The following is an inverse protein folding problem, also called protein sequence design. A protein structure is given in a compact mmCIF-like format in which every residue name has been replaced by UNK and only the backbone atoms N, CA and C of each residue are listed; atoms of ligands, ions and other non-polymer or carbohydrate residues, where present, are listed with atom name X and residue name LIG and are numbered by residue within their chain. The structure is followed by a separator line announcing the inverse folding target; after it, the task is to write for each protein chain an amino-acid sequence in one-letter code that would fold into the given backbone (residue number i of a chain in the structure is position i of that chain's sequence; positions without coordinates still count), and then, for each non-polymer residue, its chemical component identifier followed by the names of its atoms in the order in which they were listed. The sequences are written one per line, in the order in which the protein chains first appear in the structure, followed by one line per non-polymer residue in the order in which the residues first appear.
data_IF_128536250218
#
_entry.id   IF_128536250218
#
_cell.length_a   1.000
_cell.length_b   1.000
_cell.length_c   1.000
_cell.angle_alpha   90.00
_cell.angle_beta   90.00
_cell.angle_gamma   90.00
#
_symmetry.space_group_name_H-M   'P 1'
#
loop_
_entity.id
_entity.type
_entity.pdbx_description
1 polymer ?
#
# COMPACT_ATOMS: atom_id res chain seq x y z
N UNK A 1 16.86 -17.70 -2.01
CA UNK A 1 16.64 -15.73 -1.38
C UNK A 1 16.42 -15.90 0.00
N UNK A 2 16.55 -14.66 0.74
CA UNK A 2 16.61 -14.69 1.85
C UNK A 2 14.72 -14.42 2.46
N UNK A 3 14.61 -15.36 3.08
CA UNK A 3 13.09 -14.60 3.52
C UNK A 3 12.93 -15.03 5.16
N UNK A 4 12.90 -13.16 5.47
CA UNK A 4 12.82 -13.10 6.86
C UNK A 4 11.43 -12.83 7.30
N UNK A 5 11.37 -12.47 8.58
CA UNK A 5 9.84 -11.84 9.02
C UNK A 5 8.77 -11.05 8.28
N UNK A 6 9.74 -10.12 7.34
CA UNK A 6 8.88 -9.01 6.18
C UNK A 6 8.96 -9.45 5.02
N UNK A 7 9.11 -10.69 4.62
CA UNK A 7 8.97 -11.19 3.43
C UNK A 7 7.52 -11.74 3.27
N UNK A 8 7.23 -10.86 2.05
CA UNK A 8 5.84 -11.06 1.73
C UNK A 8 5.69 -12.12 0.81
N UNK A 9 5.36 -13.59 0.72
CA UNK A 9 4.81 -14.48 -0.43
C UNK A 9 4.24 -13.98 -1.52
N UNK A 10 4.55 -14.58 -2.97
CA UNK A 10 3.64 -14.58 -3.83
C UNK A 10 2.60 -13.86 -3.79
N UNK A 11 2.11 -15.63 -3.54
CA UNK A 11 0.50 -15.27 -3.19
C UNK A 11 -0.06 -14.50 -3.13
N UNK A 12 0.24 -14.15 -1.77
CA UNK A 12 -0.31 -12.67 -0.35
C UNK A 12 -0.09 -11.46 -1.42
N UNK A 13 0.77 -10.88 -2.06
CA UNK A 13 0.94 -9.68 -3.02
C UNK A 13 0.07 -9.76 -4.07
N UNK A 14 0.20 -10.95 -4.83
CA UNK A 14 -0.59 -11.28 -5.98
C UNK A 14 -2.31 -11.14 -5.67
N UNK A 15 -2.77 -11.38 -4.49
CA UNK A 15 -4.14 -11.17 -3.77
C UNK A 15 -4.16 -9.71 -3.54
N UNK A 16 -3.81 -9.23 -3.30
CA UNK A 16 -3.48 -7.90 -3.24
C UNK A 16 -3.70 -7.02 -4.30
N UNK A 17 -2.93 -7.10 -5.42
CA UNK A 17 -2.87 -7.19 -7.18
C UNK A 17 -4.28 -7.29 -7.49
N UNK A 18 -4.93 -8.26 -7.75
CA UNK A 18 -5.92 -8.44 -8.05
C UNK A 18 -7.22 -8.16 -7.40
N UNK A 19 -7.01 -8.11 -6.56
CA UNK A 19 -7.93 -7.39 -5.38
C UNK A 19 -8.05 -5.53 -5.98
N UNK A 20 -7.11 -4.75 -5.65
CA UNK A 20 -6.99 -3.91 -6.28
C UNK A 20 -7.42 -3.42 -7.99
N UNK A 21 -7.11 -4.42 -8.89
CA UNK A 21 -6.89 -4.44 -10.38
C UNK A 21 -9.08 -4.63 -10.59
N UNK A 22 -9.14 -5.28 -9.34
CA UNK A 22 -10.94 -5.28 -9.85
C UNK A 22 -11.92 -4.21 -8.99
N UNK A 23 -11.46 -3.66 -7.75
CA UNK A 23 -11.73 -2.57 -7.88
C UNK A 23 -11.82 -1.53 -8.00
N UNK A 24 -10.44 -0.92 -8.96
CA UNK A 24 -10.30 -0.10 -9.94
C UNK A 24 -10.66 -0.38 -11.62
N UNK A 25 -11.87 -1.40 -11.67
CA UNK A 25 -12.50 -1.99 -13.19
C UNK A 25 -10.78 -1.98 -14.42
N UNK A 26 -9.66 -2.66 -13.66
CA UNK A 26 -8.71 -2.52 -14.10
C UNK A 26 -7.28 -1.13 -14.33
N UNK A 27 -7.60 -0.82 -13.13
CA UNK A 27 -7.34 0.53 -13.04
C UNK A 27 -7.17 1.32 -13.36
N UNK A 28 -8.73 1.76 -14.58
CA UNK A 28 -9.56 2.66 -15.36
C UNK A 28 -9.98 3.71 -14.45
N UNK A 29 -10.36 3.07 -13.09
CA UNK A 29 -10.76 4.14 -12.29
C UNK A 29 -10.00 4.14 -10.58
N UNK A 30 -9.04 4.75 -10.86
CA UNK A 30 -7.87 4.85 -9.60
C UNK A 30 -8.40 6.34 -8.75
N UNK A 31 -9.26 6.16 -7.54
CA UNK A 31 -9.95 6.78 -6.84
C UNK A 31 -9.25 6.50 -5.28
N UNK A 32 -9.31 7.50 -4.25
CA UNK A 32 -9.62 7.28 -2.99
C UNK A 32 -10.52 6.37 -2.48
N UNK A 33 -11.70 6.27 -3.01
CA UNK A 33 -12.95 5.52 -2.73
C UNK A 33 -12.42 3.82 -3.68
N UNK A 34 -12.32 3.78 -4.47
CA UNK A 34 -11.65 2.48 -5.33
C UNK A 34 -10.90 2.04 -4.17
N UNK A 35 -9.65 2.44 -4.10
CA UNK A 35 -8.83 2.03 -3.58
C UNK A 35 -8.52 1.91 -2.13
N UNK A 36 -9.27 2.53 -1.05
CA UNK A 36 -10.27 2.70 -0.18
C UNK A 36 -10.89 1.25 0.36
N UNK A 37 -12.04 1.06 -0.69
CA UNK A 37 -12.97 -0.48 -0.56
C UNK A 37 -11.73 -1.36 -0.60
N UNK A 38 -10.22 -1.27 -1.90
CA UNK A 38 -9.72 -2.66 -2.31
C UNK A 38 -8.96 -2.31 -0.48
N UNK A 39 -8.24 -1.47 -0.13
CA UNK A 39 -7.59 -1.47 1.04
C UNK A 39 -7.93 -2.23 2.24
N UNK A 40 -9.43 -1.61 2.86
CA UNK A 40 -10.19 -2.15 3.96
C UNK A 40 -10.57 -3.41 3.65
N UNK A 41 -10.62 -3.98 2.72
CA UNK A 41 -10.99 -5.67 2.23
C UNK A 41 -10.11 -6.08 2.47
N UNK A 42 -8.32 -5.77 1.78
CA UNK A 42 -7.77 -6.46 1.80
C UNK A 42 -6.26 -6.00 1.99
N UNK A 43 -5.60 -5.31 3.31
CA UNK A 43 -5.02 -4.73 3.71
C UNK A 43 -3.72 -4.25 2.93
N UNK A 44 -2.79 -5.55 2.11
CA UNK A 44 -2.04 -5.68 1.76
C UNK A 44 -2.43 -4.88 -0.02
N UNK A 45 -3.09 -4.39 -0.12
CA UNK A 45 -3.14 -3.98 -1.70
C UNK A 45 -2.68 -2.07 -1.48
N UNK A 46 -2.20 -1.52 -0.09
CA UNK A 46 -1.81 -0.65 0.29
C UNK A 46 -0.20 -0.50 -0.48
N UNK A 47 0.00 -1.62 0.16
CA UNK A 47 1.79 -2.01 -0.45
C UNK A 47 1.88 -2.20 -1.34
N UNK A 48 1.03 -3.03 -2.34
CA UNK A 48 0.57 -3.21 -3.80
C UNK A 48 0.95 -2.41 -4.35
N UNK A 49 -0.21 -1.10 -4.16
CA UNK A 49 -0.18 0.25 -5.01
C UNK A 49 0.93 1.04 -4.36
N UNK A 50 1.72 0.89 -3.30
CA UNK A 50 2.92 1.50 -3.48
C UNK A 50 3.84 1.11 -4.03
N UNK A 51 3.95 -0.24 -4.29
CA UNK A 51 5.22 -0.75 -5.14
C UNK A 51 5.13 -0.48 -6.80
N UNK A 52 3.44 -0.39 -7.21
CA UNK A 52 3.49 0.08 -8.48
C UNK A 52 3.89 1.87 -8.86
N UNK A 53 3.98 2.02 -7.74
CA UNK A 53 3.96 3.75 -7.72
C UNK A 53 5.89 4.16 -7.67
N UNK A 54 6.53 2.55 -6.83
CA UNK A 54 7.80 3.34 -6.60
C UNK A 54 7.83 4.07 -4.96
N UNK A 55 7.05 4.00 -4.42
CA UNK A 55 6.55 4.88 -3.50
C UNK A 55 7.05 4.43 -2.05
N UNK A 56 8.20 4.83 -1.58
CA UNK A 56 8.47 4.00 -0.56
C UNK A 56 8.04 4.51 1.19
N UNK A 57 8.13 3.74 2.04
CA UNK A 57 7.07 4.09 3.44
C UNK A 57 7.96 5.41 3.84
N UNK A 58 9.43 5.54 3.63
CA UNK A 58 9.74 7.09 3.98
C UNK A 58 9.67 8.29 3.36
N UNK A 59 9.11 8.19 2.10
CA UNK A 59 8.47 9.00 1.08
C UNK A 59 7.05 9.02 1.47
N UNK A 60 6.31 8.10 1.82
CA UNK A 60 4.92 8.51 2.23
C UNK A 60 4.44 9.10 3.37
N UNK A 61 5.39 8.92 4.33
CA UNK A 61 5.89 9.52 6.29
C UNK A 61 5.77 10.86 5.38
N UNK A 62 7.05 11.62 4.64
CA UNK A 62 7.40 12.47 4.31
C UNK A 62 6.18 13.72 3.69
N UNK A 63 5.23 12.86 2.94
CA UNK A 63 4.43 13.09 1.99
C UNK A 63 3.30 13.29 2.77
N UNK A 64 2.55 12.71 3.81
CA UNK A 64 1.42 12.76 4.71
C UNK A 64 1.93 13.84 5.51
N UNK A 65 3.28 13.74 5.80
CA UNK A 65 2.97 14.68 7.04
C UNK A 65 2.86 16.22 6.98
N UNK A 66 3.57 15.95 5.35
CA UNK A 66 3.33 17.58 4.47
C UNK A 66 2.25 17.92 4.33
N UNK A 67 1.17 17.16 3.90
CA UNK A 67 -0.03 17.39 3.04
C UNK A 67 -1.06 17.75 4.13
N UNK A 68 -0.72 17.19 5.58
CA UNK A 68 -1.92 16.84 6.63
C UNK A 68 -1.45 18.02 7.69
N UNK A 69 -0.09 18.14 7.86
CA UNK A 69 0.42 18.79 8.87
C UNK A 69 0.86 17.73 10.28
N UNK A 70 0.35 16.66 10.20
CA UNK A 70 0.78 15.75 11.32
C UNK A 70 2.04 15.13 11.01
N UNK A 71 2.71 15.03 12.07
CA UNK A 71 3.90 14.67 12.11
C UNK A 71 3.56 13.20 11.81
N UNK A 72 4.01 12.23 11.03
CA UNK A 72 4.40 10.83 10.53
C UNK A 72 5.45 10.51 10.64
N UNK A 73 5.89 9.32 11.69
CA UNK A 73 7.21 9.01 11.39
C UNK A 73 7.77 8.15 10.38
N UNK A 74 8.69 7.89 10.05
CA UNK A 74 8.75 6.27 9.39
C UNK A 74 8.91 5.16 10.02
N UNK A 75 9.03 5.27 11.47
CA UNK A 75 8.56 3.97 11.87
C UNK A 75 7.02 3.77 12.03
N UNK A 76 6.58 4.65 11.77
CA UNK A 76 4.61 4.60 12.04
C UNK A 76 4.40 3.97 10.41
N UNK A 77 5.22 4.52 9.37
CA UNK A 77 4.64 4.48 7.87
C UNK A 77 5.18 2.68 7.71
N UNK A 78 5.93 2.38 8.36
CA UNK A 78 6.90 0.65 8.01
C UNK A 78 5.91 0.39 8.81
N UNK A 79 5.34 0.41 10.10
CA UNK A 79 4.46 -0.59 10.79
C UNK A 79 3.30 -0.89 9.82
N UNK A 80 2.70 0.20 9.36
CA UNK A 80 1.77 0.12 8.68
C UNK A 80 1.37 -0.90 7.35
N UNK A 81 3.16 -1.25 7.02
CA UNK A 81 3.23 -2.24 5.58
C UNK A 81 2.79 -4.09 6.43
N UNK A 82 3.13 -4.46 7.53
CA UNK A 82 3.46 -4.99 8.52
C UNK A 82 1.94 -5.84 9.22
#
# INVERSE_FOLDING_TARGET
MPKGKGFIEFAVFEEGYERLKRATGGFREVTPETVGAAVYDTPIALVVLRCMIGFTPPKWAYYVSRQTGISVTQNAARAIDR
#
